data_IF_036242744286
#
_entry.id   IF_036242744286
#
_cell.length_a   1.000
_cell.length_b   1.000
_cell.length_c   1.000
_cell.angle_alpha   90.00
_cell.angle_beta   90.00
_cell.angle_gamma   90.00
#
_symmetry.space_group_name_H-M   'P 1'
#
loop_
_entity.id
_entity.type
_entity.pdbx_description
1 polymer ?
#
# COMPACT_ATOMS: atom_id res chain seq x y z
N UNK A 1 -0.43 -3.30 -15.15
CA UNK A 1 0.00 -3.95 -13.33
C UNK A 1 -0.40 -3.30 -12.59
N UNK A 2 -0.41 -2.67 -11.14
CA UNK A 2 -0.37 -1.96 -9.95
C UNK A 2 0.17 -1.10 -10.01
N UNK A 3 1.68 -0.83 -10.47
CA UNK A 3 2.65 -0.58 -10.60
C UNK A 3 2.49 0.57 -12.18
N UNK A 4 2.04 0.00 -12.99
CA UNK A 4 1.21 0.77 -14.29
C UNK A 4 0.71 2.23 -13.88
N UNK A 5 -0.10 1.55 -12.91
CA UNK A 5 -1.58 2.81 -12.51
C UNK A 5 -0.76 3.75 -11.68
N UNK A 6 0.25 3.22 -10.70
CA UNK A 6 0.84 4.27 -9.91
C UNK A 6 1.39 5.33 -10.80
N UNK A 7 2.61 4.74 -11.87
CA UNK A 7 3.28 5.63 -12.36
C UNK A 7 2.45 7.02 -13.13
N UNK A 8 1.38 6.43 -13.16
CA UNK A 8 0.22 7.43 -13.85
C UNK A 8 0.08 8.56 -12.79
N UNK A 9 -0.38 8.24 -11.47
CA UNK A 9 -0.60 9.09 -10.31
C UNK A 9 0.44 9.81 -9.74
N UNK A 10 1.92 9.61 -10.00
CA UNK A 10 2.99 10.60 -9.84
C UNK A 10 2.97 11.83 -10.59
N UNK A 11 1.94 11.59 -11.67
CA UNK A 11 1.88 12.84 -12.82
C UNK A 11 0.98 14.02 -12.11
N UNK A 12 -0.03 12.99 -11.31
CA UNK A 12 -1.14 14.40 -10.80
C UNK A 12 -0.53 15.14 -9.57
N UNK A 13 0.73 15.15 -9.35
CA UNK A 13 1.30 16.32 -8.45
C UNK A 13 0.40 16.37 -6.51
N UNK A 14 -0.29 15.46 -6.36
CA UNK A 14 0.06 15.23 -5.09
C UNK A 14 0.62 14.02 -4.41
N UNK A 15 1.67 13.66 -5.01
CA UNK A 15 2.82 12.72 -4.32
C UNK A 15 3.25 13.41 -3.16
N UNK A 16 2.74 13.45 -1.74
CA UNK A 16 3.46 13.95 -0.56
C UNK A 16 4.86 12.66 -0.50
N UNK A 17 5.94 13.35 -0.18
CA UNK A 17 7.54 12.48 0.07
C UNK A 17 7.37 11.62 1.30
N UNK A 18 5.93 11.57 2.00
CA UNK A 18 5.71 11.03 3.03
C UNK A 18 5.16 9.61 2.69
N UNK A 19 4.45 9.79 1.20
CA UNK A 19 3.45 8.54 0.86
C UNK A 19 4.26 7.88 -0.53
N UNK A 20 5.00 8.48 -0.60
CA UNK A 20 6.50 7.44 -1.87
C UNK A 20 7.32 7.01 -0.78
N UNK A 21 7.19 7.16 0.56
CA UNK A 21 8.20 6.46 1.98
C UNK A 21 7.70 5.54 1.85
N UNK A 22 6.36 5.74 2.05
CA UNK A 22 5.10 4.19 2.92
C UNK A 22 5.07 3.23 1.60
N UNK A 23 4.76 3.26 0.08
CA UNK A 23 5.20 2.70 -1.10
C UNK A 23 6.52 1.97 -0.93
N UNK A 24 7.62 2.43 -0.58
CA UNK A 24 8.91 1.66 -0.84
C UNK A 24 8.95 1.04 0.46
N UNK A 25 8.85 1.35 1.60
CA UNK A 25 8.54 0.95 3.14
C UNK A 25 7.71 -0.53 2.74
N UNK A 26 6.24 -0.47 2.13
CA UNK A 26 5.79 -1.23 1.21
C UNK A 26 6.55 -3.04 0.85
N UNK A 27 7.15 -2.30 -0.07
CA UNK A 27 8.00 -2.93 -1.23
C UNK A 27 9.25 -3.63 -1.05
N UNK A 28 9.92 -2.86 -0.28
CA UNK A 28 10.87 -3.60 1.08
C UNK A 28 11.08 -4.66 1.79
N UNK A 29 9.58 -4.54 2.62
CA UNK A 29 9.20 -5.63 3.09
C UNK A 29 8.34 -6.68 2.83
N UNK A 30 8.38 -6.75 1.00
CA UNK A 30 8.03 -7.85 0.40
C UNK A 30 6.77 -7.65 -0.03
N UNK A 31 6.01 -6.51 -0.29
CA UNK A 31 5.00 -6.45 -0.60
C UNK A 31 4.69 -6.86 -2.49
N UNK A 32 3.80 -7.32 -2.63
CA UNK A 32 3.37 -7.78 -4.07
C UNK A 32 3.50 -6.31 -5.20
N UNK A 33 2.96 -5.57 -4.45
CA UNK A 33 2.46 -3.88 -5.29
C UNK A 33 1.66 -3.20 -4.10
N UNK A 34 2.46 -1.92 -4.02
CA UNK A 34 1.62 -0.93 -3.31
C UNK A 34 1.25 0.55 -4.37
N UNK A 35 -0.21 0.90 -3.80
CA UNK A 35 -0.68 2.12 -4.67
C UNK A 35 -0.92 3.59 -3.87
N UNK A 36 -1.19 4.21 -3.89
CA UNK A 36 -1.84 5.13 -3.40
C UNK A 36 -3.28 5.26 -3.91
N UNK A 37 -4.31 5.41 -3.33
CA UNK A 37 -5.75 5.33 -2.66
C UNK A 37 -6.11 6.71 -2.22
N UNK A 38 -7.21 7.56 -3.04
CA UNK A 38 -7.37 9.24 -2.94
C UNK A 38 -6.96 10.23 -3.67
N UNK A 39 -8.09 11.19 -3.69
CA UNK A 39 -8.11 12.36 -4.83
C UNK A 39 -6.55 13.30 -4.16
N UNK A 40 -6.11 13.00 -3.46
CA UNK A 40 -4.56 13.82 -3.66
C UNK A 40 -5.34 14.84 -2.22
N UNK A 41 -6.09 15.13 -1.34
CA UNK A 41 -5.77 15.34 -0.57
C UNK A 41 -5.61 14.59 1.19
N UNK A 42 -4.41 13.65 1.27
CA UNK A 42 -4.94 12.77 2.62
C UNK A 42 -5.19 11.60 1.95
N UNK A 43 -4.23 11.29 1.14
CA UNK A 43 -4.65 9.89 0.45
C UNK A 43 -3.90 8.41 1.36
N UNK A 44 -4.92 7.57 1.56
CA UNK A 44 -4.46 6.35 2.08
C UNK A 44 -3.50 5.46 0.94
N UNK A 45 -2.89 4.67 1.17
CA UNK A 45 -2.44 3.54 0.87
C UNK A 45 -2.50 2.27 1.00
N UNK A 46 -2.65 1.23 -0.28
CA UNK A 46 -3.16 -0.07 -0.13
C UNK A 46 -1.81 -0.96 -0.71
N UNK A 47 -1.17 -1.54 0.13
CA UNK A 47 -0.28 -2.84 -0.18
C UNK A 47 -0.80 -4.05 -0.14
N UNK A 48 -0.47 -5.16 -1.14
CA UNK A 48 -0.93 -6.24 -1.64
C UNK A 48 0.06 -7.49 -1.19
N UNK A 49 -0.18 -8.09 -0.09
CA UNK A 49 0.57 -9.32 0.23
C UNK A 49 0.31 -9.89 0.13
N UNK A 50 1.20 -11.27 -0.19
CA UNK A 50 0.46 -12.97 -0.42
C UNK A 50 0.33 -14.03 0.46
N UNK A 51 0.94 -13.44 1.51
CA UNK A 51 0.38 -14.08 3.07
C UNK A 51 -0.14 -12.98 4.51
N UNK A 52 -0.77 -13.15 5.13
CA UNK A 52 -1.21 -12.43 6.26
C UNK A 52 -0.21 -12.50 7.53
N UNK A 53 0.34 -13.46 7.60
CA UNK A 53 1.87 -13.11 7.97
C UNK A 53 2.54 -11.83 7.55
N UNK A 54 2.67 -12.19 6.20
CA UNK A 54 3.85 -10.78 5.29
C UNK A 54 2.73 -9.74 5.19
N UNK A 55 1.27 -9.36 5.39
CA UNK A 55 0.33 -8.67 5.30
C UNK A 55 0.65 -7.81 6.96
N UNK A 56 1.24 -8.57 8.13
CA UNK A 56 1.13 -8.13 9.51
C UNK A 56 2.83 -7.66 9.71
N UNK A 57 3.81 -8.04 8.60
CA UNK A 57 4.86 -7.36 8.68
C UNK A 57 4.85 -6.19 7.82
N UNK A 58 4.33 -5.77 6.58
CA UNK A 58 3.66 -4.69 6.48
C UNK A 58 3.38 -3.55 6.83
N UNK A 59 2.22 -4.15 7.83
CA UNK A 59 1.66 -2.96 8.30
C UNK A 59 2.55 -2.65 9.86
N UNK A 60 3.59 -3.67 10.18
CA UNK A 60 4.08 -2.70 11.23
C UNK A 60 5.28 -2.03 11.25
N UNK A 61 6.15 -2.18 9.32
CA UNK A 61 6.75 -1.39 9.16
C UNK A 61 6.33 -0.79 8.55
N UNK A 62 5.25 -0.32 7.98
CA UNK A 62 4.57 1.09 7.67
C UNK A 62 4.18 2.19 8.44
N UNK A 63 3.54 1.46 9.99
CA UNK A 63 3.48 2.27 11.24
C UNK A 63 4.69 2.60 11.93
N UNK A 64 5.40 1.69 11.81
CA UNK A 64 7.29 2.59 12.31
C UNK A 64 7.93 3.29 11.06
N UNK A 65 7.50 3.83 9.95
CA UNK A 65 7.97 4.89 9.21
C UNK A 65 6.39 5.95 9.22
N UNK A 66 5.98 5.87 10.24
CA UNK A 66 4.83 6.77 10.24
C UNK A 66 3.40 6.96 10.09
N UNK A 67 2.90 5.82 9.52
CA UNK A 67 1.67 5.35 9.14
C UNK A 67 0.47 5.68 9.97
N UNK A 68 -0.46 6.27 10.20
CA UNK A 68 -0.70 7.25 11.15
C UNK A 68 -1.66 5.94 11.65
N UNK A 69 -2.49 5.12 10.97
CA UNK A 69 -3.43 3.80 10.90
C UNK A 69 -3.17 2.86 9.97
N UNK A 70 -3.05 1.68 10.35
CA UNK A 70 -2.76 0.43 9.28
C UNK A 70 -4.01 -0.74 9.81
N UNK A 71 -5.08 -1.25 8.61
CA UNK A 71 -5.76 -1.97 8.25
C UNK A 71 -5.65 -3.42 7.54
N UNK A 72 -5.63 -4.47 7.48
CA UNK A 72 -4.91 -6.05 7.02
C UNK A 72 -6.93 -6.49 6.72
N UNK A 73 -7.10 -6.13 5.48
CA UNK A 73 -8.22 -6.86 4.87
C UNK A 73 -7.77 -8.12 3.93
N UNK A 74 -8.65 -9.00 4.65
CA UNK A 74 -8.30 -10.35 3.79
C UNK A 74 -9.20 -10.77 2.65
N UNK A 75 -8.26 -10.68 1.23
CA UNK A 75 -9.07 -11.13 0.40
C UNK A 75 -9.75 -12.32 0.28
N UNK A 76 -10.99 -12.31 0.69
CA UNK A 76 -11.64 -13.81 1.11
C UNK A 76 -12.15 -13.95 -0.72
N UNK A 77 -11.35 -15.09 -1.24
CA UNK A 77 -11.99 -15.51 -2.02
C UNK A 77 -13.30 -16.53 -1.75
N UNK A 78 -14.89 -15.74 -2.29
CA UNK A 78 -15.84 -16.81 -2.03
C UNK A 78 -15.39 -17.73 -2.84
N UNK A 79 -14.68 -18.70 -2.71
CA UNK A 79 -14.95 -20.01 -3.86
C UNK A 79 -16.45 -20.32 -4.09
N UNK A 80 -17.43 -19.81 -5.17
CA UNK A 80 -18.18 -19.93 -4.89
C UNK A 80 -18.89 -21.81 -5.77
N UNK A 81 -18.72 -22.71 -4.75
CA UNK A 81 -18.68 -24.05 -4.96
C UNK A 81 -20.01 -24.59 -5.49
#
# INVERSE_FOLDING_TARGET
>A
TMDESQSLLEKLTISNDFLDLLIQTAKDTGALGAKLTGGGRGGCMIALAQTKTKAQEISQALEDAGAAETWIQGLGVHTYG
#
